data_IF_547340994711
#
_entry.id   IF_547340994711
#
_cell.length_a   1.000
_cell.length_b   1.000
_cell.length_c   1.000
_cell.angle_alpha   90.00
_cell.angle_beta   90.00
_cell.angle_gamma   90.00
#
_symmetry.space_group_name_H-M   'P 1'
#
loop_
_entity.id
_entity.type
_entity.pdbx_description
1 polymer ?
#
# COMPACT_ATOMS: atom_id res chain seq x y z
N UNK A 1 -2.97 -12.55 10.49
CA UNK A 1 -3.80 -11.80 9.13
C UNK A 1 -3.74 -10.27 9.30
N UNK A 2 -3.60 -9.40 8.08
CA UNK A 2 -3.79 -8.26 8.80
C UNK A 2 -5.11 -7.86 8.85
N UNK A 3 -6.03 -6.91 9.77
CA UNK A 3 -7.19 -6.77 9.82
C UNK A 3 -7.69 -6.15 8.14
N UNK A 4 -8.48 -5.91 7.95
CA UNK A 4 -8.85 -5.18 6.66
C UNK A 4 -9.42 -4.10 6.95
N UNK A 5 -9.06 -3.09 6.12
CA UNK A 5 -9.52 -1.35 6.25
C UNK A 5 -11.68 -1.74 6.32
N UNK A 6 -12.10 -1.00 7.71
CA UNK A 6 -13.52 -1.54 7.70
C UNK A 6 -14.13 -1.19 6.58
N UNK A 7 -13.81 -0.15 5.70
CA UNK A 7 -14.83 -0.14 4.21
C UNK A 7 -14.49 -1.02 3.32
N UNK A 8 -13.53 -1.50 3.20
CA UNK A 8 -13.56 -2.66 2.49
C UNK A 8 -14.52 -4.16 3.13
N UNK A 9 -13.96 -4.06 4.12
CA UNK A 9 -14.98 -5.21 4.87
C UNK A 9 -16.93 -4.88 4.60
N UNK A 10 -16.59 -3.50 4.80
CA UNK A 10 -18.21 -3.26 4.40
C UNK A 10 -18.75 -3.46 2.96
N UNK A 11 -17.86 -3.55 2.19
CA UNK A 11 -18.03 -3.66 0.25
C UNK A 11 -18.25 -5.02 0.31
N UNK A 12 -17.88 -5.77 1.21
CA UNK A 12 -17.82 -7.29 0.89
C UNK A 12 -19.24 -7.39 1.41
N UNK A 13 -19.62 -6.87 2.26
CA UNK A 13 -20.90 -7.11 2.70
C UNK A 13 -22.26 -6.57 2.39
N UNK A 14 -21.98 -5.40 1.65
CA UNK A 14 -23.33 -4.53 0.63
C UNK A 14 -22.94 -5.06 -1.18
N UNK A 15 -21.76 -5.01 -0.89
CA UNK A 15 -21.50 -5.50 -2.52
C UNK A 15 -20.79 -6.82 -3.03
N UNK A 16 -21.19 -7.72 -2.65
CA UNK A 16 -19.78 -9.25 -2.64
C UNK A 16 -19.70 -9.58 -4.29
N UNK A 17 -20.38 -9.45 -4.95
CA UNK A 17 -20.03 -9.38 -6.36
C UNK A 17 -18.47 -8.63 -7.00
N UNK A 18 -18.90 -7.56 -6.92
CA UNK A 18 -18.37 -6.23 -6.89
C UNK A 18 -16.60 -6.46 -6.37
N UNK A 19 -16.81 -6.73 -4.83
CA UNK A 19 -15.21 -6.97 -4.11
C UNK A 19 -14.99 -8.28 -5.02
N UNK A 20 -15.41 -9.46 -5.23
CA UNK A 20 -15.38 -10.62 -5.62
C UNK A 20 -14.10 -10.21 -7.10
N UNK A 21 -15.03 -9.13 -7.87
CA UNK A 21 -14.75 -9.02 -8.91
C UNK A 21 -13.22 -8.10 -8.64
N UNK A 22 -13.26 -7.30 -7.76
CA UNK A 22 -12.13 -6.49 -7.59
C UNK A 22 -10.92 -7.29 -7.07
N UNK A 23 -11.05 -8.35 -5.74
CA UNK A 23 -9.84 -9.06 -5.66
C UNK A 23 -9.29 -10.26 -6.75
N UNK A 24 -10.17 -10.30 -7.88
CA UNK A 24 -10.03 -11.36 -8.82
C UNK A 24 -9.06 -10.74 -9.49
N UNK A 25 -9.45 -9.11 -9.87
CA UNK A 25 -8.47 -8.60 -10.75
C UNK A 25 -7.20 -8.18 -9.86
N UNK A 26 -7.01 -8.24 -9.06
CA UNK A 26 -6.14 -7.61 -7.82
C UNK A 26 -4.88 -9.02 -8.22
N UNK A 27 -5.62 -10.76 -7.70
CA UNK A 27 -4.64 -11.86 -8.35
C UNK A 27 -4.18 -11.46 -9.80
N UNK A 28 -4.74 -11.53 -10.59
CA UNK A 28 -4.52 -11.79 -12.11
C UNK A 28 -3.29 -10.56 -12.02
N UNK A 29 -3.39 -9.17 -12.21
CA UNK A 29 -2.06 -8.40 -11.92
C UNK A 29 -1.33 -9.14 -11.16
N UNK A 30 -1.21 -9.13 -10.23
CA UNK A 30 0.17 -9.77 -9.40
C UNK A 30 0.63 -10.87 -9.99
N UNK A 31 -0.35 -12.22 -10.49
CA UNK A 31 0.32 -13.17 -11.21
C UNK A 31 0.56 -13.01 -12.97
N UNK A 32 0.38 -12.10 -13.33
CA UNK A 32 0.74 -11.41 -14.97
C UNK A 32 2.54 -10.62 -14.90
N UNK A 33 3.21 -11.19 -14.05
CA UNK A 33 4.22 -10.54 -14.50
C UNK A 33 5.86 -10.88 -13.76
N UNK A 34 6.54 -10.82 -13.82
CA UNK A 34 8.07 -11.12 -13.08
C UNK A 34 8.42 -10.76 -11.55
N UNK A 35 7.79 -9.53 -11.40
CA UNK A 35 8.06 -9.23 -10.61
C UNK A 35 7.76 -10.08 -8.81
N UNK A 36 8.60 -9.77 -7.67
CA UNK A 36 8.17 -10.77 -7.10
C UNK A 36 7.73 -9.72 -5.92
N UNK A 37 6.69 -10.07 -4.57
CA UNK A 37 6.03 -10.25 -3.97
C UNK A 37 6.56 -8.64 -3.28
N UNK A 38 7.44 -8.61 -3.38
CA UNK A 38 8.21 -7.73 -2.16
C UNK A 38 8.23 -6.39 -3.18
N UNK A 39 9.16 -6.67 -4.50
CA UNK A 39 8.87 -5.39 -5.34
C UNK A 39 8.06 -5.20 -5.71
N UNK A 40 6.40 -5.51 -6.50
CA UNK A 40 5.24 -5.16 -6.26
C UNK A 40 4.38 -4.90 -4.93
N UNK A 41 4.83 -4.89 -3.76
CA UNK A 41 4.54 -4.50 -2.77
C UNK A 41 5.10 -2.49 -2.51
N UNK A 42 6.16 -2.71 -2.62
CA UNK A 42 6.92 -1.72 -2.85
C UNK A 42 6.78 -0.47 -3.78
N UNK A 43 6.20 -0.94 -4.96
CA UNK A 43 5.85 -0.05 -6.57
C UNK A 43 4.41 0.04 -6.13
N UNK A 44 3.53 -0.65 -5.43
CA UNK A 44 2.31 -0.39 -5.25
C UNK A 44 2.21 0.94 -3.95
N UNK A 45 3.14 0.73 -3.03
CA UNK A 45 3.33 2.11 -1.98
C UNK A 45 3.90 3.50 -2.45
N UNK A 46 4.50 3.15 -3.63
CA UNK A 46 5.01 4.53 -4.26
C UNK A 46 4.38 4.89 -5.46
N UNK A 47 3.30 4.47 -6.02
CA UNK A 47 2.21 4.46 -6.47
C UNK A 47 1.23 5.43 -5.83
N UNK A 48 0.77 4.24 -4.28
CA UNK A 48 -0.18 5.66 -3.43
C UNK A 48 0.46 6.22 -2.85
N UNK A 49 1.77 6.71 -2.83
CA UNK A 49 2.07 8.21 -2.75
C UNK A 49 2.31 8.78 -3.46
N UNK A 50 2.41 9.04 -5.12
CA UNK A 50 2.48 9.72 -6.13
C UNK A 50 1.06 9.78 -6.31
N UNK A 51 0.10 9.06 -5.82
CA UNK A 51 -1.24 9.42 -6.12
C UNK A 51 -1.98 10.52 -4.90
N UNK A 52 -1.17 10.70 -4.07
CA UNK A 52 -1.42 11.42 -2.72
C UNK A 52 -2.74 10.31 -1.82
N UNK A 53 -2.49 9.05 -1.92
CA UNK A 53 -3.74 8.90 -1.55
C UNK A 53 -3.56 7.85 0.33
N UNK A 54 -4.01 9.16 0.97
CA UNK A 54 -3.39 8.32 2.39
C UNK A 54 -3.65 6.92 2.48
N UNK A 55 -5.08 6.60 2.56
CA UNK A 55 -5.48 5.36 2.91
C UNK A 55 -5.25 3.96 2.01
N UNK A 56 -4.64 4.45 1.02
CA UNK A 56 -3.89 3.44 0.14
C UNK A 56 -2.26 3.23 0.93
N UNK A 57 -1.47 4.55 0.75
CA UNK A 57 -0.98 4.37 1.64
C UNK A 57 -0.81 3.39 3.13
N UNK A 58 -1.59 3.79 4.11
CA UNK A 58 -1.57 3.33 4.76
C UNK A 58 -1.87 1.57 4.70
N UNK A 59 -2.96 1.27 3.20
CA UNK A 59 -3.28 0.05 3.22
C UNK A 59 -1.69 -0.83 2.48
N UNK A 60 -1.03 -0.21 1.81
CA UNK A 60 0.38 -0.86 1.20
C UNK A 60 1.79 -0.81 2.25
N UNK A 61 1.63 0.08 3.17
CA UNK A 61 2.65 0.13 3.88
C UNK A 61 2.24 -1.58 5.07
N UNK A 62 1.02 -1.86 5.53
CA UNK A 62 0.51 -2.70 6.49
C UNK A 62 0.92 -3.87 5.44
N UNK A 63 0.41 -4.42 3.99
CA UNK A 63 1.09 -5.39 3.32
C UNK A 63 2.50 -5.58 3.06
N UNK A 64 3.58 -4.55 2.50
CA UNK A 64 4.70 -4.46 2.59
C UNK A 64 5.40 -5.16 4.50
N UNK A 65 4.66 -4.94 5.34
CA UNK A 65 5.13 -5.24 6.44
C UNK A 65 4.92 -6.83 6.66
N UNK A 66 3.71 -6.71 6.64
CA UNK A 66 3.78 -8.03 6.43
C UNK A 66 4.36 -9.08 5.75
N UNK A 67 4.74 -9.09 4.71
CA UNK A 67 5.84 -9.26 3.83
C UNK A 67 6.46 -9.10 4.63
N UNK A 68 7.37 -9.16 5.52
CA UNK A 68 8.33 -8.47 6.45
C UNK A 68 9.36 -7.85 5.79
N UNK A 69 8.90 -7.00 4.62
CA UNK A 69 9.78 -5.74 4.06
C UNK A 69 10.35 -4.68 5.33
N UNK A 70 11.37 -4.32 5.65
CA UNK A 70 11.90 -3.76 6.56
C UNK A 70 11.49 -2.35 6.57
N UNK A 71 11.28 -1.61 7.89
CA UNK A 71 10.72 -0.43 8.23
C UNK A 71 11.69 0.85 7.10
N UNK A 72 13.40 0.51 7.06
CA UNK A 72 14.00 0.79 6.32
C UNK A 72 13.61 0.69 5.07
N UNK A 73 13.38 -0.32 4.11
CA UNK A 73 12.30 -0.41 2.75
C UNK A 73 11.85 0.66 2.36
N UNK A 74 11.09 0.27 3.02
CA UNK A 74 9.29 1.03 3.19
C UNK A 74 9.42 2.42 3.48
N UNK A 75 10.44 2.91 3.81
CA UNK A 75 10.30 4.37 4.37
C UNK A 75 11.62 5.19 3.32
N UNK A 76 12.56 4.14 2.62
CA UNK A 76 13.54 4.78 1.87
C UNK A 76 12.64 4.30 0.25
N UNK A 77 11.45 3.83 0.56
CA UNK A 77 10.74 3.65 -0.92
C UNK A 77 9.99 5.05 -0.99
N UNK A 78 9.72 5.81 0.48
CA UNK A 78 8.71 7.16 0.56
C UNK A 78 9.85 8.14 -0.04
N UNK A 79 11.48 7.62 0.64
CA UNK A 79 12.32 8.65 0.13
C UNK A 79 12.37 9.21 -1.35
N UNK A 80 12.30 8.54 -1.77
CA UNK A 80 12.88 7.83 -3.24
C UNK A 80 11.53 9.26 -4.03
N UNK A 81 11.00 9.37 -3.41
CA UNK A 81 9.53 10.41 -4.02
C UNK A 81 10.06 11.68 -3.90
N UNK A 82 10.66 12.31 -2.99
CA UNK A 82 11.05 13.48 -2.93
C UNK A 82 11.83 14.07 -4.25
N UNK A 83 12.77 13.97 -4.93
CA UNK A 83 12.96 14.35 -6.39
C UNK A 83 11.72 14.50 -7.23
N UNK A 84 10.63 14.11 -7.16
CA UNK A 84 10.03 13.93 -8.46
C UNK A 84 8.42 14.53 -8.05
N UNK A 85 7.90 14.04 -6.89
CA UNK A 85 7.04 15.00 -6.11
C UNK A 85 7.01 15.87 -5.20
N UNK A 86 8.12 16.20 -5.06
CA UNK A 86 8.33 17.17 -3.93
C UNK A 86 8.30 16.98 -2.20
N UNK A 87 8.79 18.01 -1.48
CA UNK A 87 9.22 17.95 -0.39
C UNK A 87 8.00 17.51 0.73
N UNK A 88 6.73 18.72 0.22
CA UNK A 88 5.16 17.99 1.07
C UNK A 88 4.52 17.10 0.76
N UNK A 89 4.33 16.77 -0.38
CA UNK A 89 3.86 15.41 -0.79
C UNK A 89 4.39 13.97 -0.12
N UNK A 90 5.91 14.05 -0.17
CA UNK A 90 6.92 13.40 0.37
C UNK A 90 7.20 13.07 1.60
N UNK A 91 6.91 13.92 3.18
CA UNK A 91 6.26 14.51 4.55
C UNK A 91 5.17 14.35 4.77
N UNK A 92 4.57 14.12 3.85
CA UNK A 92 2.33 13.50 4.42
C UNK A 92 2.93 11.70 4.12
N UNK A 93 3.47 11.46 3.30
CA UNK A 93 3.56 10.20 3.03
C UNK A 93 4.35 9.48 3.69
N UNK A 94 5.51 10.00 4.22
CA UNK A 94 6.18 9.47 5.52
C UNK A 94 5.21 9.66 6.53
N UNK A 95 4.52 10.84 7.28
CA UNK A 95 3.75 10.42 7.93
C UNK A 95 2.59 9.42 8.13
N UNK A 96 2.28 9.54 7.02
CA UNK A 96 1.08 8.15 6.96
C UNK A 96 2.03 6.71 6.84
N UNK A 97 2.70 6.20 6.60
CA UNK A 97 3.61 5.05 6.67
C UNK A 97 4.05 4.97 7.72
N UNK A 98 4.56 6.41 8.83
CA UNK A 98 4.60 6.24 10.12
C UNK A 98 3.74 5.87 11.06
N UNK A 99 1.97 6.30 10.96
CA UNK A 99 0.79 5.71 11.18
C UNK A 99 0.73 4.55 11.72
N UNK A 100 1.59 3.63 10.76
CA UNK A 100 1.39 1.98 9.92
C UNK A 100 2.78 1.80 11.04
N UNK A 101 3.69 2.07 10.78
CA UNK A 101 5.08 1.39 11.04
C UNK A 101 5.34 1.39 13.21
N UNK A 102 4.99 2.67 13.37
CA UNK A 102 4.87 3.11 15.07
C UNK A 102 3.88 3.20 15.77
N UNK A 103 2.65 2.38 15.24
CA UNK A 103 1.76 2.10 16.09
C UNK A 103 2.19 0.80 16.80
N UNK A 104 1.86 1.66 18.43
CA UNK A 104 2.17 0.40 19.62
C UNK A 104 0.93 -0.52 19.59
#
# INVERSE_FOLDING_TARGET
>A
MAQLPKRFEKLHQDYPEVANAYELLGKAVHSSGPLDDKTRALIKLAISTGAGLEGAVHSHTRKAADLGISKEEIRQTILLALPTLGLPSTMAAMSWVDDILDKK
#
